data_IF_169373356643
#
_entry.id   IF_169373356643
#
_cell.length_a   1.000
_cell.length_b   1.000
_cell.length_c   1.000
_cell.angle_alpha   90.00
_cell.angle_beta   90.00
_cell.angle_gamma   90.00
#
_symmetry.space_group_name_H-M   'P 1'
#
loop_
_entity.id
_entity.type
_entity.pdbx_description
1 polymer ?
#
# COMPACT_ATOMS: atom_id res chain seq x y z
N UNK A 1 -5.94 6.06 1.66
CA UNK A 1 -5.81 7.39 2.93
C UNK A 1 -4.58 7.92 2.83
N UNK A 2 -4.21 8.81 2.69
CA UNK A 2 -2.97 9.48 2.44
C UNK A 2 -2.16 9.58 4.33
N UNK A 3 -1.04 9.02 4.60
CA UNK A 3 -0.93 8.89 5.67
C UNK A 3 0.74 9.52 5.92
N UNK A 4 0.80 10.27 7.05
CA UNK A 4 2.09 10.69 7.58
C UNK A 4 3.20 9.16 8.46
N UNK A 5 3.66 9.45 9.02
CA UNK A 5 5.23 8.41 9.15
C UNK A 5 4.51 8.08 10.81
N UNK A 6 4.29 8.47 11.86
CA UNK A 6 3.16 8.62 12.32
C UNK A 6 2.16 7.32 12.71
N UNK A 7 1.26 8.23 11.42
CA UNK A 7 0.00 7.11 11.15
C UNK A 7 0.30 6.15 10.78
N UNK A 8 1.58 5.89 9.63
CA UNK A 8 1.65 4.58 9.05
C UNK A 8 2.07 3.67 9.80
N UNK A 9 3.04 4.04 11.13
CA UNK A 9 3.67 3.19 12.02
C UNK A 9 2.55 2.33 13.08
N UNK A 10 1.57 3.45 13.63
CA UNK A 10 0.31 3.19 14.65
C UNK A 10 -0.50 2.32 13.72
N UNK A 11 -0.85 2.62 12.40
CA UNK A 11 -1.81 1.78 11.82
C UNK A 11 -1.29 0.40 11.15
N UNK A 12 0.50 0.46 10.84
CA UNK A 12 0.73 -1.09 10.84
C UNK A 12 0.57 -1.96 12.09
N UNK A 13 1.06 -1.91 13.15
CA UNK A 13 1.15 -1.92 14.27
C UNK A 13 -0.09 -2.50 15.06
N UNK A 14 -1.61 -1.45 15.02
CA UNK A 14 -1.92 -1.75 15.48
C UNK A 14 -3.30 -2.67 14.61
N UNK A 15 -3.01 -2.72 13.20
CA UNK A 15 -4.02 -3.40 12.14
C UNK A 15 -4.82 -4.67 12.37
N UNK A 16 -5.75 -5.34 12.41
CA UNK A 16 -6.00 -6.52 12.62
C UNK A 16 -6.69 -7.01 11.28
N UNK A 17 -6.49 -6.30 10.38
CA UNK A 17 -6.59 -6.75 9.10
C UNK A 17 -5.04 -6.20 8.42
N UNK A 18 -5.09 -7.06 7.08
CA UNK A 18 -3.86 -6.55 6.12
C UNK A 18 -3.78 -5.32 5.89
N UNK A 19 -3.11 -4.61 5.78
CA UNK A 19 -2.65 -3.58 5.17
C UNK A 19 -2.14 -3.17 3.45
N UNK A 20 -2.57 -2.78 2.78
CA UNK A 20 -1.52 -2.12 1.62
C UNK A 20 -1.25 -0.80 1.55
N UNK A 21 -0.21 -0.78 1.01
CA UNK A 21 0.92 0.31 1.03
C UNK A 21 0.67 0.89 -0.17
N UNK A 22 0.36 2.11 -0.59
CA UNK A 22 0.74 2.09 -2.31
C UNK A 22 1.76 3.38 -2.29
N UNK A 23 3.06 3.05 -2.63
CA UNK A 23 4.18 4.41 -2.34
C UNK A 23 4.07 5.34 -3.98
N UNK A 24 3.95 6.55 -3.52
CA UNK A 24 3.52 7.23 -5.01
C UNK A 24 4.43 7.96 -5.38
N UNK A 25 4.53 9.23 -6.16
CA UNK A 25 4.36 10.33 -5.97
C UNK A 25 3.46 11.57 -7.19
N UNK A 26 3.08 12.76 -7.11
CA UNK A 26 2.73 13.65 -8.12
C UNK A 26 3.23 13.22 -9.30
N UNK A 27 4.31 13.29 -9.54
CA UNK A 27 5.18 13.55 -11.01
C UNK A 27 4.93 12.00 -11.52
N UNK A 28 4.49 11.35 -11.13
CA UNK A 28 5.08 9.58 -11.46
C UNK A 28 3.69 9.59 -12.19
N UNK A 29 3.68 9.27 -13.73
CA UNK A 29 2.30 8.87 -14.49
C UNK A 29 2.18 7.47 -14.20
N UNK A 30 2.81 6.72 -14.11
CA UNK A 30 2.47 5.15 -13.84
C UNK A 30 1.77 5.15 -12.33
N UNK A 31 1.77 5.47 -11.38
CA UNK A 31 0.95 6.10 -10.16
C UNK A 31 -0.31 6.25 -10.53
N UNK A 32 -0.34 7.59 -11.43
CA UNK A 32 -1.55 7.82 -11.61
C UNK A 32 -2.36 7.03 -12.60
N UNK A 33 -2.19 6.07 -13.45
CA UNK A 33 -2.60 5.04 -13.70
C UNK A 33 -3.48 4.05 -13.06
N UNK A 34 -2.33 4.07 -11.74
CA UNK A 34 -2.63 2.48 -10.65
C UNK A 34 -3.63 3.23 -9.84
N UNK A 35 -3.66 4.70 -10.05
CA UNK A 35 -4.83 5.09 -8.49
C UNK A 35 -6.22 4.81 -8.47
N UNK A 36 -6.66 4.71 -9.87
CA UNK A 36 -7.94 4.21 -10.17
C UNK A 36 -8.27 2.81 -9.32
N UNK A 37 -6.97 1.88 -9.46
CA UNK A 37 -6.84 0.63 -9.61
C UNK A 37 -6.92 0.38 -7.88
N UNK A 38 -6.27 1.17 -7.42
CA UNK A 38 -6.19 1.77 -5.63
C UNK A 38 -7.27 1.49 -5.25
N UNK A 39 -7.95 2.69 -5.42
CA UNK A 39 -9.14 3.55 -5.30
C UNK A 39 -10.12 2.40 -5.37
N UNK A 40 -10.32 1.26 -6.11
CA UNK A 40 -11.10 0.53 -6.74
C UNK A 40 -10.80 -0.98 -5.73
N UNK A 41 -9.89 -0.68 -5.05
CA UNK A 41 -9.64 -1.94 -4.12
C UNK A 41 -9.66 -1.48 -3.19
N UNK A 42 -9.29 -0.41 -2.17
CA UNK A 42 -10.04 0.20 -0.76
C UNK A 42 -11.23 0.52 -0.94
N UNK A 43 -12.36 0.49 -1.75
CA UNK A 43 -13.90 0.34 -1.99
C UNK A 43 -14.38 -1.24 -1.82
N UNK A 44 -13.60 -2.22 -2.80
CA UNK A 44 -13.80 -3.31 -2.65
C UNK A 44 -13.57 -4.10 -1.22
N UNK A 45 -12.42 -4.04 -0.72
CA UNK A 45 -11.94 -4.38 0.59
C UNK A 45 -12.60 -3.89 1.80
N UNK A 46 -13.52 -2.73 1.63
CA UNK A 46 -13.52 -1.91 3.00
C UNK A 46 -13.99 -3.07 4.03
N UNK A 47 -13.53 -2.84 5.08
CA UNK A 47 -14.06 -3.24 6.32
C UNK A 47 -13.15 -5.05 6.40
N UNK A 48 -12.23 -5.50 5.13
CA UNK A 48 -11.32 -6.64 5.45
C UNK A 48 -10.11 -6.32 5.18
N UNK A 49 -9.87 -4.62 4.52
CA UNK A 49 -8.26 -4.54 4.45
C UNK A 49 -8.17 -3.03 4.79
N UNK A 50 -7.43 -2.68 5.34
CA UNK A 50 -6.68 -1.00 4.98
C UNK A 50 -6.05 -0.85 3.89
N UNK A 51 -6.02 0.45 3.32
CA UNK A 51 -5.11 0.52 2.05
C UNK A 51 -5.08 2.54 1.99
N UNK A 52 -3.61 2.24 2.10
CA UNK A 52 -3.06 3.64 2.60
C UNK A 52 -2.20 3.77 1.69
N UNK A 53 -1.64 5.10 1.14
CA UNK A 53 -0.95 5.83 0.21
C UNK A 53 -0.07 6.70 1.46
N UNK A 54 1.33 6.30 0.64
CA UNK A 54 2.52 7.36 1.46
C UNK A 54 3.07 8.12 0.11
N UNK A 55 3.09 9.60 0.33
CA UNK A 55 3.61 10.07 -0.94
C UNK A 55 5.24 10.24 -0.61
N UNK A 56 6.24 9.55 -1.81
CA UNK A 56 7.74 9.39 -1.38
C UNK A 56 7.80 10.68 -1.53
N UNK A 57 7.84 12.03 -1.73
CA UNK A 57 8.30 12.63 -1.90
C UNK A 57 8.57 13.68 -0.68
N UNK A 58 7.04 13.36 -0.07
CA UNK A 58 6.87 14.01 1.24
C UNK A 58 7.39 13.50 2.59
N UNK A 59 7.51 12.19 2.25
CA UNK A 59 8.07 11.17 3.13
C UNK A 59 8.88 10.09 2.69
N UNK A 60 10.12 10.58 2.20
CA UNK A 60 11.55 9.85 1.54
C UNK A 60 11.99 8.96 2.58
N UNK A 61 11.87 8.89 4.25
CA UNK A 61 12.25 7.65 5.14
C UNK A 61 11.54 6.56 4.79
N UNK A 62 10.50 6.59 4.86
CA UNK A 62 9.34 5.89 4.44
C UNK A 62 9.84 4.81 3.19
N UNK A 63 10.08 5.84 1.83
CA UNK A 63 10.34 5.10 0.95
C UNK A 63 11.63 4.15 1.17
N UNK A 64 12.57 5.12 1.78
CA UNK A 64 14.18 4.49 2.63
C UNK A 64 14.12 2.98 2.93
N UNK A 65 13.00 3.38 4.18
CA UNK A 65 13.22 2.30 5.23
C UNK A 65 12.78 0.76 4.34
N UNK A 66 11.40 0.60 3.27
CA UNK A 66 11.06 -0.42 2.51
C UNK A 66 11.80 -0.49 1.06
N UNK A 67 12.89 0.07 0.83
CA UNK A 67 13.98 0.17 0.00
C UNK A 67 13.01 0.32 -1.72
N UNK A 68 11.80 1.48 -1.39
CA UNK A 68 11.41 1.48 -2.59
C UNK A 68 12.25 2.39 -3.82
N UNK A 69 12.18 1.76 -4.68
CA UNK A 69 13.22 2.33 -5.62
C UNK A 69 12.40 2.84 -6.82
N UNK A 70 11.63 2.36 -7.44
CA UNK A 70 10.41 2.09 -8.41
C UNK A 70 9.15 2.44 -7.62
N UNK A 71 8.61 3.50 -8.68
CA UNK A 71 7.11 3.73 -8.45
C UNK A 71 6.28 3.33 -9.19
N UNK A 72 4.78 3.38 -9.27
CA UNK A 72 4.51 2.58 -8.20
C UNK A 72 4.64 1.33 -7.58
N UNK A 73 4.55 1.45 -6.28
CA UNK A 73 5.38 0.11 -5.50
C UNK A 73 4.32 0.07 -4.36
N UNK A 74 3.70 -1.25 -4.21
CA UNK A 74 2.65 -2.00 -3.45
C UNK A 74 3.41 -2.77 -2.28
N UNK A 75 2.97 -2.58 -1.14
CA UNK A 75 3.33 -3.41 -0.07
C UNK A 75 2.26 -4.12 0.50
N UNK A 76 2.24 -5.12 0.88
CA UNK A 76 1.40 -5.64 2.20
C UNK A 76 1.90 -6.07 3.44
N UNK A 77 1.52 -5.74 4.48
CA UNK A 77 1.51 -5.81 5.52
C UNK A 77 0.19 -7.09 6.50
N UNK A 78 0.97 -7.83 7.07
CA UNK A 78 -0.84 -8.49 8.14
C UNK A 78 0.75 -8.72 9.65
N UNK A 79 -0.12 -8.88 10.06
CA UNK A 79 0.19 -9.04 11.66
C UNK A 79 1.20 -7.89 12.35
N UNK A 80 1.67 -6.47 11.75
CA UNK A 80 2.36 -5.66 11.65
C UNK A 80 4.01 -6.11 10.95
N UNK A 81 3.85 -7.20 10.10
CA UNK A 81 5.35 -7.40 9.43
C UNK A 81 4.79 -7.52 7.79
N UNK A 82 6.12 -6.64 6.81
CA UNK A 82 5.75 -6.84 5.71
C UNK A 82 6.06 -8.17 4.73
N UNK A 83 5.04 -8.56 4.08
CA UNK A 83 4.42 -10.30 3.78
C UNK A 83 4.65 -10.09 2.33
N UNK A 84 4.57 -8.98 1.13
CA UNK A 84 5.13 -8.76 -0.06
C UNK A 84 5.18 -7.88 -0.20
N UNK A 85 6.05 -7.24 -1.99
CA UNK A 85 5.94 -5.74 -1.82
C UNK A 85 6.40 -6.42 -3.82
N UNK A 86 5.82 -5.47 -4.60
CA UNK A 86 6.22 -5.54 -6.07
C UNK A 86 5.93 -4.03 -6.46
N UNK A 87 6.69 -3.70 -7.75
CA UNK A 87 6.63 -2.36 -8.00
C UNK A 87 5.96 -2.86 -9.14
N UNK A 88 5.57 -1.29 -10.10
CA UNK A 88 5.13 -1.16 -10.59
C UNK A 88 3.04 -1.15 -10.94
N UNK A 89 2.35 -1.04 -12.14
CA UNK A 89 1.45 -1.05 -11.91
C UNK A 89 0.13 -2.45 -12.32
N UNK A 90 -0.34 -2.44 -11.35
CA UNK A 90 -1.06 -3.93 -11.36
C UNK A 90 -2.41 -3.63 -11.17
N UNK A 91 -3.71 -3.99 -11.83
CA UNK A 91 -5.04 -4.24 -11.42
C UNK A 91 -5.36 -4.54 -9.88
N UNK A 92 -7.00 -3.87 -9.60
CA UNK A 92 -7.18 -4.43 -8.15
C UNK A 92 -7.33 -5.77 -7.91
N UNK A 93 -7.56 -6.23 -9.32
CA UNK A 93 -7.92 -7.94 -9.12
C UNK A 93 -6.42 -8.75 -8.47
N UNK A 94 -5.27 -8.38 -8.90
CA UNK A 94 -4.13 -8.29 -8.32
C UNK A 94 -4.03 -7.97 -6.78
N UNK A 95 -4.34 -6.77 -6.89
CA UNK A 95 -4.11 -6.09 -5.61
C UNK A 95 -4.87 -7.38 -4.44
N UNK A 96 -5.88 -7.09 -4.65
CA UNK A 96 -7.12 -7.85 -3.90
C UNK A 96 -6.98 -9.28 -3.10
N UNK A 97 -6.43 -10.09 -5.07
CA UNK A 97 -5.89 -11.21 -4.45
C UNK A 97 -4.39 -11.26 -3.30
N UNK A 98 -3.47 -10.27 -3.27
CA UNK A 98 -2.64 -10.07 -2.13
C UNK A 98 -3.31 -10.08 -0.97
N UNK A 99 -4.35 -9.28 -0.83
CA UNK A 99 -5.05 -9.36 0.41
C UNK A 99 -5.81 -10.20 1.55
N UNK A 100 -6.10 -11.11 -0.11
CA UNK A 100 -7.38 -11.96 0.57
C UNK A 100 -6.12 -13.24 0.66
N UNK A 101 -4.78 -13.85 0.21
CA UNK A 101 -3.98 -13.90 0.68
C UNK A 101 -3.12 -13.77 2.18
N UNK A 102 -2.79 -12.64 2.53
CA UNK A 102 -2.39 -12.01 3.52
C UNK A 102 -3.35 -12.83 4.15
N UNK A 103 -4.41 -12.96 4.21
CA UNK A 103 -6.02 -12.59 5.76
C UNK A 103 -5.79 -14.42 5.49
N UNK A 104 -5.61 -15.00 4.80
CA UNK A 104 -5.74 -16.29 4.84
C UNK A 104 -4.53 -17.06 5.88
N UNK A 105 -3.66 -16.16 5.78
CA UNK A 105 -2.44 -16.79 6.82
C UNK A 105 -2.18 -16.24 8.14
#
# INVERSE_FOLDING_TARGET
MEVNVEEFDEIIREARVPVLIDFWAAWCGPCRIAAPEVERTAAEMAGRAIVLKVDTERYPQLAARYQVRGIPNFAVFSGGRLVMQQAGVVDHQVMESWLNSATAA
#
